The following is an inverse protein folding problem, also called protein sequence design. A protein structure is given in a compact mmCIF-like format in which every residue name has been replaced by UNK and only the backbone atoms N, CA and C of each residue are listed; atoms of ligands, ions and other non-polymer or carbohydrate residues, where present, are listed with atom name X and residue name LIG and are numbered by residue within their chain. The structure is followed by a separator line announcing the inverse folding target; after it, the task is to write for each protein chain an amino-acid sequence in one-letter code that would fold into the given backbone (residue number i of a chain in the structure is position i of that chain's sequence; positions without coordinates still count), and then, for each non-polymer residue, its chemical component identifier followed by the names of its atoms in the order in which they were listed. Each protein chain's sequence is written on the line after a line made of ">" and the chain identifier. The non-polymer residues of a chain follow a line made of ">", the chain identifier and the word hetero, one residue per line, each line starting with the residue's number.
data_IF_833048338607
#
_entry.id   IF_833048338607
#
_cell.length_a   1.000
_cell.length_b   1.000
_cell.length_c   1.000
_cell.angle_alpha   90.00
_cell.angle_beta   90.00
_cell.angle_gamma   90.00
#
_symmetry.space_group_name_H-M   'P 1'
#
loop_
_entity.id
_entity.type
_entity.pdbx_description
1 polymer ?
#
# COMPACT_ATOMS: atom_id res chain seq x y z
N UNK A 1 14.94 -16.22 -9.89
CA UNK A 1 13.23 -15.93 -9.90
C UNK A 1 13.25 -14.17 -9.92
N UNK A 2 13.22 -13.06 -11.17
CA UNK A 2 12.76 -12.30 -11.19
C UNK A 2 12.60 -11.21 -12.84
N UNK A 3 11.53 -12.40 -13.18
CA UNK A 3 11.07 -12.41 -14.52
C UNK A 3 9.73 -11.57 -14.54
N UNK A 4 8.92 -11.84 -13.30
CA UNK A 4 7.83 -10.54 -12.95
C UNK A 4 7.74 -9.16 -12.62
N UNK A 5 8.80 -8.68 -12.90
CA UNK A 5 8.77 -7.63 -12.31
C UNK A 5 8.95 -6.51 -13.50
N UNK A 6 9.74 -7.01 -14.40
CA UNK A 6 9.66 -6.39 -15.86
C UNK A 6 8.23 -6.15 -16.36
N UNK A 7 7.25 -7.31 -16.36
CA UNK A 7 5.95 -7.52 -17.08
C UNK A 7 4.94 -6.42 -16.55
N UNK A 8 5.05 -5.76 -15.49
CA UNK A 8 4.41 -4.43 -15.56
C UNK A 8 4.46 -3.49 -15.63
N UNK A 9 5.93 -2.98 -15.36
CA UNK A 9 6.54 -1.63 -16.35
C UNK A 9 6.30 -1.49 -17.79
N UNK A 10 6.33 -2.69 -18.42
CA UNK A 10 5.97 -3.42 -19.90
C UNK A 10 4.31 -3.15 -20.21
N UNK A 11 3.10 -3.45 -19.38
CA UNK A 11 2.52 -3.18 -19.40
C UNK A 11 1.76 -2.02 -19.63
N UNK A 12 2.32 -1.07 -18.46
CA UNK A 12 2.39 0.80 -18.26
C UNK A 12 2.65 1.26 -19.73
N UNK A 13 4.17 0.74 -20.65
CA UNK A 13 4.59 0.80 -21.74
C UNK A 13 3.65 1.08 -22.98
N UNK A 14 3.28 0.37 -23.33
CA UNK A 14 2.61 -0.08 -24.15
C UNK A 14 1.13 0.49 -23.90
N UNK A 15 0.28 1.34 -23.49
CA UNK A 15 -0.38 2.13 -23.61
C UNK A 15 -0.18 3.14 -24.10
N UNK A 16 0.91 3.44 -23.88
CA UNK A 16 1.29 4.70 -24.72
C UNK A 16 1.27 4.66 -26.21
N UNK A 17 0.72 5.23 -26.91
CA UNK A 17 0.54 5.03 -28.38
C UNK A 17 1.62 6.15 -28.57
N UNK A 18 2.74 5.73 -28.94
CA UNK A 18 3.87 5.75 -29.74
C UNK A 18 3.62 6.49 -31.05
N UNK A 19 2.77 7.70 -31.37
CA UNK A 19 3.10 8.49 -32.97
C UNK A 19 4.25 8.37 -33.62
N UNK A 20 4.37 6.89 -33.87
CA UNK A 20 5.44 6.77 -34.86
C UNK A 20 4.84 7.07 -36.60
N UNK A 21 4.28 7.61 -37.24
CA UNK A 21 4.39 7.93 -38.84
C UNK A 21 2.98 6.85 -39.41
N UNK A 22 1.62 7.65 -39.65
CA UNK A 22 0.67 7.17 -40.49
C UNK A 22 0.86 5.85 -40.55
N UNK A 23 -0.33 5.57 -39.26
CA UNK A 23 -1.27 4.53 -39.69
C UNK A 23 -2.61 5.18 -38.47
N UNK A 24 -3.56 5.75 -38.70
CA UNK A 24 -5.18 5.82 -38.26
C UNK A 24 -4.86 4.57 -38.01
N UNK A 25 -5.28 4.47 -36.37
CA UNK A 25 -5.90 3.36 -35.78
C UNK A 25 -6.96 3.25 -36.35
N UNK A 26 -7.03 1.91 -37.65
CA UNK A 26 -8.51 0.79 -37.85
C UNK A 26 -9.51 0.85 -36.57
N UNK A 27 -9.41 0.95 -35.55
CA UNK A 27 -10.11 0.47 -34.16
C UNK A 27 -11.13 1.64 -33.72
N UNK A 28 -10.51 3.06 -33.88
CA UNK A 28 -11.22 4.39 -33.66
C UNK A 28 -12.91 3.91 -33.46
N UNK A 29 -13.28 3.45 -34.59
CA UNK A 29 -14.76 3.66 -34.39
C UNK A 29 -15.32 2.23 -33.93
N UNK A 30 -14.58 1.16 -33.05
CA UNK A 30 -14.92 0.04 -32.08
C UNK A 30 -14.69 0.63 -30.58
N UNK A 31 -13.99 1.44 -30.77
CA UNK A 31 -13.50 1.90 -29.45
C UNK A 31 -15.52 2.71 -28.45
N UNK A 32 -15.38 1.76 -27.24
CA UNK A 32 -16.67 2.54 -26.90
C UNK A 32 -16.66 3.93 -25.77
N UNK A 33 -16.07 3.18 -25.02
CA UNK A 33 -15.26 4.22 -23.81
C UNK A 33 -13.71 3.74 -23.56
N UNK A 34 -13.34 4.84 -22.70
CA UNK A 34 -11.77 4.23 -21.94
C UNK A 34 -12.06 4.76 -20.89
N UNK A 35 -11.42 3.40 -19.86
CA UNK A 35 -11.14 3.42 -18.77
C UNK A 35 -9.55 3.71 -18.33
N UNK A 36 -9.59 5.53 -17.47
CA UNK A 36 -8.61 6.04 -17.23
C UNK A 36 -8.11 6.09 -15.99
N UNK A 37 -6.97 5.86 -15.45
CA UNK A 37 -6.72 6.65 -14.01
C UNK A 37 -6.82 8.41 -13.80
N UNK A 38 -6.33 8.43 -12.62
CA UNK A 38 -6.93 9.92 -12.26
C UNK A 38 -5.61 10.80 -12.28
N UNK A 39 -4.48 10.18 -12.66
CA UNK A 39 -3.70 10.61 -13.16
C UNK A 39 -3.52 11.95 -14.52
N UNK A 40 -3.09 13.16 -13.55
CA UNK A 40 -3.34 14.41 -14.59
C UNK A 40 -2.69 14.11 -15.73
N UNK A 41 -1.79 13.55 -16.67
CA UNK A 41 -1.52 13.35 -17.51
C UNK A 41 -2.05 12.57 -18.28
N UNK A 42 -2.54 11.83 -17.91
CA UNK A 42 -3.51 10.71 -18.84
C UNK A 42 -5.44 11.72 -19.34
N UNK A 43 -5.19 12.24 -17.85
CA UNK A 43 -7.29 13.44 -17.96
C UNK A 43 -6.47 13.93 -18.97
N UNK A 44 -5.51 14.95 -18.94
CA UNK A 44 -5.54 16.08 -19.95
C UNK A 44 -4.86 15.33 -21.34
N UNK A 45 -4.47 14.67 -21.34
CA UNK A 45 -4.49 13.52 -22.85
C UNK A 45 -5.61 13.23 -23.25
N UNK A 46 -6.21 12.54 -22.46
CA UNK A 46 -8.10 12.48 -23.25
C UNK A 46 -8.96 13.34 -23.36
N UNK A 47 -8.86 14.25 -22.52
CA UNK A 47 -9.32 15.50 -22.57
C UNK A 47 -9.37 16.14 -23.79
N UNK A 48 -7.92 16.14 -24.45
CA UNK A 48 -8.20 16.61 -25.66
C UNK A 48 -8.27 16.23 -26.90
N UNK A 49 -8.87 14.32 -26.50
CA UNK A 49 -9.16 13.28 -27.61
C UNK A 49 -10.42 13.37 -27.72
N UNK A 50 -10.94 12.60 -29.13
CA UNK A 50 -12.40 12.07 -29.67
C UNK A 50 -12.85 11.13 -28.40
N UNK A 51 -12.05 10.39 -27.89
CA UNK A 51 -12.50 9.68 -27.18
C UNK A 51 -13.28 9.41 -25.50
N UNK A 52 -14.79 9.06 -25.71
CA UNK A 52 -15.25 8.94 -24.07
C UNK A 52 -14.77 8.63 -22.96
N UNK A 53 -14.54 8.52 -22.20
CA UNK A 53 -13.89 7.98 -21.01
C UNK A 53 -14.13 8.16 -19.36
N UNK A 54 -13.61 7.47 -19.00
CA UNK A 54 -14.30 7.30 -17.63
C UNK A 54 -13.41 7.33 -16.64
N UNK A 55 -13.24 7.51 -15.26
CA UNK A 55 -12.68 7.26 -14.17
C UNK A 55 -12.52 5.82 -13.74
N UNK A 56 -11.32 4.92 -12.94
CA UNK A 56 -11.24 3.63 -12.83
C UNK A 56 -12.06 3.89 -11.43
N UNK A 57 -12.49 3.09 -11.29
CA UNK A 57 -13.00 3.26 -10.01
C UNK A 57 -11.94 2.45 -9.08
N UNK A 58 -11.18 1.56 -8.88
CA UNK A 58 -10.59 0.64 -8.44
C UNK A 58 -8.98 2.08 -8.00
N UNK A 59 -9.19 2.77 -8.97
CA UNK A 59 -7.63 3.61 -8.76
C UNK A 59 -8.39 4.81 -7.90
N UNK A 60 -9.51 5.04 -7.81
CA UNK A 60 -10.41 6.04 -7.32
C UNK A 60 -10.50 5.68 -5.83
N UNK A 61 -10.97 4.00 -5.11
CA UNK A 61 -11.22 3.63 -4.04
C UNK A 61 -9.70 3.66 -3.47
N UNK A 62 -8.52 3.70 -4.40
CA UNK A 62 -7.27 2.75 -3.73
C UNK A 62 -6.47 4.64 -3.32
N UNK A 63 -7.23 5.28 -3.98
CA UNK A 63 -6.56 6.86 -3.45
C UNK A 63 -7.24 7.06 -2.04
N UNK A 64 -8.62 7.00 -1.90
CA UNK A 64 -9.69 7.30 -0.64
C UNK A 64 -8.81 6.77 0.61
N UNK A 65 -8.51 5.44 0.14
CA UNK A 65 -7.76 4.28 1.68
C UNK A 65 -5.99 5.24 1.74
N UNK A 66 -5.29 5.59 0.93
CA UNK A 66 -4.35 6.12 1.16
C UNK A 66 -4.62 7.22 1.66
N UNK A 67 -5.15 7.97 1.39
CA UNK A 67 -5.58 9.73 2.18
C UNK A 67 -6.43 9.52 3.17
N UNK A 68 -7.89 8.43 3.45
CA UNK A 68 -7.89 8.28 4.72
C UNK A 68 -7.68 7.26 5.60
N UNK A 69 -6.38 6.84 5.25
CA UNK A 69 -6.41 5.73 6.82
C UNK A 69 -4.60 5.74 6.17
N UNK A 70 -3.87 5.75 5.07
CA UNK A 70 -2.56 5.07 4.92
C UNK A 70 -1.71 6.41 5.46
N UNK A 71 -2.67 7.58 4.94
CA UNK A 71 -1.94 8.97 5.49
C UNK A 71 -1.77 9.49 6.99
N UNK A 72 -2.58 8.91 7.93
CA UNK A 72 -2.94 9.68 9.28
C UNK A 72 -1.67 9.09 9.75
N UNK A 73 -1.21 9.59 11.21
CA UNK A 73 -0.55 10.05 11.06
C UNK A 73 0.15 8.55 12.24
N UNK A 74 -0.98 8.12 12.87
CA UNK A 74 -1.02 7.46 13.86
C UNK A 74 -0.87 5.60 13.13
N UNK A 75 -1.27 6.00 11.93
CA UNK A 75 -0.99 4.52 11.06
C UNK A 75 0.55 4.39 10.66
N UNK A 76 1.30 5.49 10.57
CA UNK A 76 2.43 5.68 9.95
C UNK A 76 3.56 5.52 11.12
N UNK A 77 3.05 6.08 12.59
CA UNK A 77 3.73 5.73 13.82
C UNK A 77 4.16 4.12 14.00
N UNK A 78 2.98 3.59 13.86
CA UNK A 78 2.76 1.76 14.02
C UNK A 78 3.56 1.38 12.83
N UNK A 79 3.74 1.86 11.49
CA UNK A 79 3.96 1.25 10.88
C UNK A 79 6.01 1.59 11.06
N UNK A 80 6.25 2.71 11.42
CA UNK A 80 7.39 3.13 12.20
C UNK A 80 7.86 2.23 12.74
N UNK A 81 7.22 1.85 13.90
CA UNK A 81 7.66 1.05 15.38
C UNK A 81 7.67 -0.30 15.04
N UNK A 82 6.78 -0.94 14.17
CA UNK A 82 6.70 -2.09 13.54
C UNK A 82 8.26 -2.56 12.52
N UNK A 83 8.82 -1.34 11.67
CA UNK A 83 10.22 -1.63 11.17
C UNK A 83 11.24 -1.56 12.41
N UNK A 84 10.84 -0.74 13.99
CA UNK A 84 11.82 -0.54 14.04
C UNK A 84 12.35 -1.99 14.89
N UNK A 85 10.98 -2.58 15.58
CA UNK A 85 11.14 -3.88 15.98
C UNK A 85 12.12 -5.02 15.09
N UNK A 86 11.36 -4.71 13.32
CA UNK A 86 11.78 -5.97 12.58
C UNK A 86 13.68 -5.11 12.53
N UNK A 87 14.36 -4.20 12.37
CA UNK A 87 15.48 -3.94 12.59
C UNK A 87 16.28 -4.62 14.11
N UNK A 88 15.88 -4.81 15.24
CA UNK A 88 16.02 -4.77 16.25
C UNK A 88 16.39 -6.15 16.52
N UNK A 89 15.33 -6.92 15.52
CA UNK A 89 15.43 -8.78 15.64
C UNK A 89 15.72 -9.26 14.48
N UNK A 90 16.71 -8.17 13.12
CA UNK A 90 17.73 -8.15 12.60
C UNK A 90 16.75 -10.12 11.56
N UNK A 91 15.33 -9.41 11.94
CA UNK A 91 14.21 -9.53 10.87
C UNK A 91 14.29 -9.35 9.43
N UNK A 92 13.76 -10.09 7.98
CA UNK A 92 13.84 -9.49 7.13
C UNK A 92 12.64 -8.72 6.92
N UNK A 93 12.79 -7.25 6.32
CA UNK A 93 12.17 -6.16 6.28
C UNK A 93 11.10 -6.60 4.91
N UNK A 94 9.97 -6.50 5.35
CA UNK A 94 8.87 -6.60 4.54
C UNK A 94 8.00 -4.91 4.01
N UNK A 95 7.34 -4.63 3.28
CA UNK A 95 6.62 -3.81 2.88
C UNK A 95 5.13 -3.95 3.52
N UNK A 96 4.49 -3.39 3.55
CA UNK A 96 2.91 -3.65 3.88
C UNK A 96 2.12 -3.82 2.35
N UNK A 97 1.59 -5.01 2.39
CA UNK A 97 1.24 -5.34 1.19
C UNK A 97 -0.19 -5.11 1.77
N UNK A 98 -1.35 -4.16 0.76
CA UNK A 98 -2.65 -4.07 0.60
C UNK A 98 -2.69 -5.42 0.08
N UNK A 99 -4.11 -5.91 0.73
CA UNK A 99 -5.25 -6.87 -0.12
C UNK A 99 -5.91 -6.24 -1.51
N UNK A 100 -5.92 -6.92 -2.38
CA UNK A 100 -6.34 -6.32 -3.77
C UNK A 100 -6.69 -7.41 -4.99
N UNK A 101 -8.06 -7.60 -4.26
CA UNK A 101 -8.72 -8.64 -5.40
C UNK A 101 -8.15 -9.11 -6.58
N UNK A 102 -8.05 -7.90 -7.45
CA UNK A 102 -7.37 -7.56 -8.86
C UNK A 102 -6.10 -8.29 -8.72
N UNK A 103 -5.22 -7.69 -7.78
CA UNK A 103 -3.54 -8.58 -8.14
C UNK A 103 -3.57 -10.01 -7.24
N UNK A 104 -4.03 -11.20 -7.55
CA UNK A 104 -4.14 -12.55 -7.10
C UNK A 104 -2.73 -12.59 -6.18
N UNK A 105 -2.00 -12.17 -6.45
CA UNK A 105 -0.71 -12.34 -5.23
C UNK A 105 -0.62 -11.29 -4.10
N UNK A 106 -1.40 -10.58 -3.85
CA UNK A 106 -1.30 -10.13 -2.43
C UNK A 106 -1.51 -10.56 -1.09
N UNK A 107 -2.65 -11.54 -1.07
CA UNK A 107 -2.73 -12.60 -0.23
C UNK A 107 -1.96 -13.31 -0.28
N UNK A 108 -1.36 -14.45 -1.12
CA UNK A 108 -0.04 -15.36 -0.80
C UNK A 108 0.82 -14.82 -1.01
N UNK A 109 1.23 -13.61 -0.85
CA UNK A 109 2.60 -12.46 -0.30
C UNK A 109 2.22 -12.31 1.08
N UNK A 110 1.49 -11.94 1.47
CA UNK A 110 1.47 -11.48 2.83
C UNK A 110 1.18 -13.11 3.72
N UNK A 111 0.90 -14.23 3.42
CA UNK A 111 1.09 -15.24 4.09
C UNK A 111 2.13 -16.04 3.83
N UNK A 112 3.16 -15.45 2.92
CA UNK A 112 4.59 -15.74 2.83
C UNK A 112 5.32 -15.36 3.93
N UNK A 113 4.67 -14.03 4.23
CA UNK A 113 5.73 -13.00 4.88
C UNK A 113 5.44 -12.90 6.56
N UNK A 114 3.78 -13.77 6.73
CA UNK A 114 3.63 -13.92 8.32
C UNK A 114 4.48 -14.73 9.26
N UNK A 115 5.16 -15.92 8.80
CA UNK A 115 5.76 -16.32 9.60
C UNK A 115 7.30 -16.39 10.07
N UNK A 116 7.93 -15.15 8.40
CA UNK A 116 8.72 -14.37 9.00
C UNK A 116 8.67 -13.03 9.52
N UNK A 117 7.50 -12.68 10.11
CA UNK A 117 6.94 -11.43 10.78
C UNK A 117 6.28 -12.00 12.29
N UNK A 118 6.02 -13.23 12.62
CA UNK A 118 5.02 -13.22 14.03
C UNK A 118 6.69 -12.94 14.96
N UNK A 119 8.09 -13.32 15.59
CA UNK A 119 8.53 -12.83 16.51
C UNK A 119 8.96 -10.88 16.31
N UNK A 120 8.80 -10.53 15.19
CA UNK A 120 8.45 -9.05 15.48
C UNK A 120 6.71 -8.47 16.10
N UNK A 121 5.99 -9.09 15.71
CA UNK A 121 4.74 -9.18 16.13
C UNK A 121 4.75 -9.35 17.99
N UNK A 122 5.33 -10.67 18.08
CA UNK A 122 5.12 -11.39 19.50
C UNK A 122 6.16 -9.98 20.61
N UNK A 123 7.58 -9.83 19.70
CA UNK A 123 7.86 -8.48 20.52
C UNK A 123 7.18 -7.60 20.80
N UNK A 124 6.64 -7.20 20.03
CA UNK A 124 6.17 -5.74 20.39
C UNK A 124 4.82 -5.71 21.20
N UNK A 125 3.98 -6.83 20.88
CA UNK A 125 2.67 -7.59 21.86
C UNK A 125 3.57 -7.20 23.26
N UNK A 126 4.71 -7.77 23.66
CA UNK A 126 4.87 -7.61 24.76
C UNK A 126 5.54 -6.65 25.31
N UNK A 127 6.27 -5.66 24.09
CA UNK A 127 6.61 -4.61 24.88
C UNK A 127 5.19 -3.54 25.21
N UNK A 128 4.33 -3.63 24.21
CA UNK A 128 3.00 -3.16 25.24
C UNK A 128 2.26 -3.51 26.16
N UNK A 129 1.81 -4.85 26.32
CA UNK A 129 1.50 -5.27 27.77
C UNK A 129 2.61 -5.04 29.12
N UNK A 130 3.95 -4.73 28.96
CA UNK A 130 4.64 -4.59 30.08
C UNK A 130 4.39 -2.99 30.03
N UNK A 131 4.34 -2.08 28.99
CA UNK A 131 3.92 -0.11 29.08
C UNK A 131 2.39 -0.22 29.62
N UNK A 132 1.35 -1.16 29.60
CA UNK A 132 -0.07 -0.75 29.85
C UNK A 132 0.16 -1.09 31.48
N UNK A 133 1.16 -2.41 31.91
CA UNK A 133 1.01 -3.06 33.00
C UNK A 133 1.74 -1.76 34.18
N UNK A 134 3.01 -1.41 33.40
CA UNK A 134 3.30 -0.26 34.46
C UNK A 134 2.69 1.40 34.32
N UNK A 135 1.68 1.62 33.10
CA UNK A 135 0.90 2.64 32.86
C UNK A 135 -0.28 2.65 34.00
N UNK A 136 -0.77 1.65 34.13
CA UNK A 136 -1.82 1.44 35.01
C UNK A 136 -1.58 1.45 36.70
N UNK A 137 0.04 0.48 37.10
CA UNK A 137 0.32 1.54 38.29
C UNK A 137 0.60 2.42 38.64
N UNK A 138 1.01 3.12 37.76
CA UNK A 138 1.33 4.64 37.92
C UNK A 138 0.02 5.23 38.39
N UNK A 139 -0.98 5.24 37.82
CA UNK A 139 -2.57 5.69 37.81
C UNK A 139 -3.33 4.98 38.89
N UNK A 140 -2.68 4.00 39.10
CA UNK A 140 -3.05 3.05 40.47
C UNK A 140 -2.48 3.61 42.09
N UNK A 141 -1.88 4.86 41.85
CA UNK A 141 -1.41 5.48 42.87
C UNK A 141 -1.46 4.56 44.69
N UNK A 142 -0.99 3.92 45.06
CA UNK A 142 -0.64 3.99 46.46
C UNK A 142 0.84 4.37 46.84
N UNK A 143 0.58 5.04 47.23
CA UNK A 143 2.23 5.82 47.70
C UNK A 143 2.36 4.74 48.80
N UNK A 144 3.45 4.20 48.93
CA UNK A 144 3.59 3.22 49.90
C UNK A 144 4.98 3.90 50.15
N UNK A 145 5.08 4.59 51.23
CA UNK A 145 6.41 4.91 52.09
C UNK A 145 6.69 3.63 52.26
N UNK A 146 7.71 3.30 52.06
CA UNK A 146 8.86 2.56 52.95
C UNK A 146 9.74 3.63 53.39
N UNK A 147 9.22 3.46 55.01
CA UNK A 147 10.02 4.05 55.94
C UNK A 147 10.95 3.46 56.45
N UNK A 148 12.55 3.97 56.73
CA UNK A 148 13.11 3.58 57.16
C UNK A 148 14.00 2.30 57.39
#
# INVERSE_FOLDING_TARGET
>A
MCAISRAFTLWFKYSIIHTTNNKRCLLSDKIVCIVRDNGRNIVSTLEGSPFEHISCLAHSLQLVIKDGILNKQMVKDLATKCRMAQIQLNIKRHKLIQDEPTRWNSLLQMMRHLPVQKEAVVHYNGILSNVFEKATYVASGSAVTVSE
#
